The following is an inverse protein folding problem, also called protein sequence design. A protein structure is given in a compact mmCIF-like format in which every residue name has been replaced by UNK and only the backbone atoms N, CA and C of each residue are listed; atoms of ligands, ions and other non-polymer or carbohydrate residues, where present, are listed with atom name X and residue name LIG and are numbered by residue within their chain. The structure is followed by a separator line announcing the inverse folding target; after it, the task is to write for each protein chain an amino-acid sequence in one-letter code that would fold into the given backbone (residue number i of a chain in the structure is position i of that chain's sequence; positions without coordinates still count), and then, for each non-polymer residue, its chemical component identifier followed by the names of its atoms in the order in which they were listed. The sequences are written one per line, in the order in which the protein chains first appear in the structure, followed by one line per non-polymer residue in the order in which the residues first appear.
data_IF_997836624786
#
_entry.id   IF_997836624786
#
_cell.length_a   1.000
_cell.length_b   1.000
_cell.length_c   1.000
_cell.angle_alpha   90.00
_cell.angle_beta   90.00
_cell.angle_gamma   90.00
#
_symmetry.space_group_name_H-M   'P 1'
#
loop_
_entity.id
_entity.type
_entity.pdbx_description
1 polymer ?
#
# COMPACT_ATOMS: atom_id res chain seq x y z
N UNK A 1 -37.04 -50.90 -12.33
CA UNK A 1 -37.27 -49.59 -12.71
C UNK A 1 -36.79 -48.93 -11.49
N UNK A 2 -36.46 -49.48 -10.02
CA UNK A 2 -35.55 -48.69 -8.81
C UNK A 2 -34.23 -48.33 -9.27
N UNK A 3 -33.36 -48.75 -10.54
CA UNK A 3 -32.04 -48.78 -10.90
C UNK A 3 -32.46 -47.92 -11.62
N UNK A 4 -33.27 -47.45 -12.74
CA UNK A 4 -32.86 -46.01 -13.58
C UNK A 4 -33.67 -44.90 -12.57
N UNK A 5 -34.02 -44.91 -11.90
CA UNK A 5 -34.72 -43.77 -10.61
C UNK A 5 -32.83 -43.73 -10.23
N UNK A 6 -32.99 -44.46 -9.36
CA UNK A 6 -31.17 -44.50 -8.80
C UNK A 6 -29.98 -43.71 -9.89
N UNK A 7 -29.98 -44.43 -10.84
CA UNK A 7 -28.92 -43.81 -12.40
C UNK A 7 -29.16 -42.45 -12.36
N UNK A 8 -30.71 -41.90 -12.43
CA UNK A 8 -30.78 -40.24 -12.76
C UNK A 8 -30.90 -39.35 -11.47
N UNK A 9 -30.73 -40.20 -10.31
CA UNK A 9 -30.56 -39.65 -8.98
C UNK A 9 -29.00 -39.53 -8.86
N UNK A 10 -28.47 -40.34 -9.49
CA UNK A 10 -27.11 -40.63 -8.99
C UNK A 10 -26.64 -38.90 -10.22
N UNK A 11 -26.44 -39.59 -11.37
CA UNK A 11 -26.77 -38.66 -12.30
C UNK A 11 -27.17 -36.67 -12.41
N UNK A 12 -27.79 -36.49 -11.25
CA UNK A 12 -28.25 -34.87 -10.67
C UNK A 12 -27.35 -34.37 -9.67
N UNK A 13 -26.99 -35.89 -8.54
CA UNK A 13 -26.19 -35.13 -7.78
C UNK A 13 -24.74 -35.17 -8.22
N UNK A 14 -24.32 -35.98 -9.15
CA UNK A 14 -22.97 -35.52 -9.68
C UNK A 14 -23.01 -34.44 -10.27
N UNK A 15 -23.80 -34.09 -11.16
CA UNK A 15 -23.95 -32.71 -11.60
C UNK A 15 -23.59 -31.31 -10.54
N UNK A 16 -24.76 -31.48 -9.08
CA UNK A 16 -24.52 -31.03 -8.23
C UNK A 16 -23.27 -30.29 -7.87
N UNK A 17 -22.71 -31.84 -7.78
CA UNK A 17 -21.12 -31.50 -6.89
C UNK A 17 -19.93 -30.51 -8.05
N UNK A 18 -20.41 -31.36 -9.57
CA UNK A 18 -19.43 -30.73 -10.53
C UNK A 18 -19.53 -29.00 -10.66
N UNK A 19 -21.03 -28.51 -10.28
CA UNK A 19 -21.47 -27.18 -10.17
C UNK A 19 -20.75 -26.47 -8.95
N UNK A 20 -21.11 -27.19 -7.55
CA UNK A 20 -20.45 -26.94 -6.52
C UNK A 20 -19.00 -26.37 -6.34
N UNK A 21 -17.94 -27.77 -7.36
CA UNK A 21 -16.59 -27.54 -7.25
C UNK A 21 -16.34 -26.59 -8.41
N UNK A 22 -17.46 -25.99 -9.18
CA UNK A 22 -17.24 -24.96 -10.16
C UNK A 22 -16.87 -23.98 -10.21
N UNK A 23 -18.34 -23.51 -8.84
CA UNK A 23 -18.31 -22.33 -8.56
C UNK A 23 -16.75 -22.13 -7.63
N UNK A 24 -16.84 -23.03 -7.00
CA UNK A 24 -15.10 -22.63 -5.48
C UNK A 24 -13.93 -22.43 -6.38
N UNK A 25 -14.22 -22.92 -7.22
CA UNK A 25 -12.57 -22.83 -8.44
C UNK A 25 -13.16 -20.99 -9.05
N UNK A 26 -14.33 -20.93 -9.47
CA UNK A 26 -14.19 -19.47 -10.43
C UNK A 26 -14.53 -18.63 -8.58
N UNK A 27 -14.43 -18.81 -7.84
CA UNK A 27 -14.37 -17.81 -6.53
C UNK A 27 -13.05 -17.74 -6.08
N UNK A 28 -12.52 -18.79 -5.96
CA UNK A 28 -10.85 -18.81 -6.00
C UNK A 28 -10.12 -17.97 -6.97
N UNK A 29 -9.99 -18.40 -8.25
CA UNK A 29 -10.09 -17.37 -9.28
C UNK A 29 -10.25 -15.86 -9.00
N UNK A 30 -11.33 -15.37 -9.01
CA UNK A 30 -12.05 -13.94 -8.65
C UNK A 30 -11.30 -13.31 -8.01
N UNK A 31 -10.68 -14.33 -6.35
CA UNK A 31 -10.23 -13.89 -5.38
C UNK A 31 -8.79 -13.47 -5.71
N UNK A 32 -7.92 -14.40 -6.59
CA UNK A 32 -6.43 -14.46 -6.60
C UNK A 32 -6.90 -12.79 -7.73
N UNK A 33 -7.29 -12.71 -8.60
CA UNK A 33 -7.65 -11.46 -9.29
C UNK A 33 -7.35 -10.25 -8.59
N UNK A 34 -8.17 -10.62 -7.91
CA UNK A 34 -8.79 -9.22 -6.75
C UNK A 34 -7.48 -8.97 -6.05
N UNK A 35 -6.62 -10.14 -5.18
CA UNK A 35 -5.65 -10.13 -4.66
C UNK A 35 -4.28 -8.97 -5.45
N UNK A 36 -4.54 -9.70 -6.63
CA UNK A 36 -3.53 -9.41 -7.44
C UNK A 36 -3.50 -7.88 -7.88
N UNK A 37 -5.11 -7.07 -8.20
CA UNK A 37 -5.09 -6.14 -8.34
C UNK A 37 -4.85 -5.23 -7.31
N UNK A 38 -4.83 -5.29 -6.33
CA UNK A 38 -4.61 -5.05 -5.10
C UNK A 38 -3.00 -4.42 -4.83
N UNK A 39 -2.45 -6.01 -4.70
CA UNK A 39 -1.05 -5.78 -4.97
C UNK A 39 -0.50 -4.51 -5.93
N UNK A 40 -1.17 -4.67 -7.17
CA UNK A 40 -0.55 -3.81 -8.30
C UNK A 40 -0.88 -2.01 -8.01
N UNK A 41 -2.06 -1.97 -7.40
CA UNK A 41 -2.41 -0.70 -6.70
C UNK A 41 -1.63 -0.01 -5.71
N UNK A 42 -1.23 -0.95 -4.96
CA UNK A 42 0.12 -0.72 -4.00
C UNK A 42 1.63 -0.38 -4.92
N UNK A 43 1.57 -1.46 -5.61
CA UNK A 43 3.18 -1.11 -6.26
C UNK A 43 3.24 -0.07 -7.17
N UNK A 44 2.07 0.76 -7.60
CA UNK A 44 1.62 1.67 -8.47
C UNK A 44 1.83 2.87 -7.28
N UNK A 45 2.01 3.23 -6.19
CA UNK A 45 1.86 3.98 -4.87
C UNK A 45 3.04 3.99 -4.67
N UNK A 46 3.79 2.91 -4.80
CA UNK A 46 5.05 3.06 -4.17
C UNK A 46 6.12 3.23 -4.78
N UNK A 47 5.80 3.24 -6.32
CA UNK A 47 6.26 3.65 -7.36
C UNK A 47 6.57 5.09 -7.54
N UNK A 48 5.42 5.79 -7.32
CA UNK A 48 5.34 7.06 -6.85
C UNK A 48 5.79 7.90 -5.97
N UNK A 49 5.66 7.19 -5.10
CA UNK A 49 6.36 7.74 -3.67
C UNK A 49 7.73 7.67 -3.84
N UNK A 50 8.74 6.24 -4.71
CA UNK A 50 9.39 6.58 -4.91
C UNK A 50 10.42 7.41 -5.71
N UNK A 51 9.85 7.84 -6.55
CA UNK A 51 9.93 9.16 -7.46
C UNK A 51 10.03 10.39 -6.82
N UNK A 52 8.50 10.56 -5.95
CA UNK A 52 8.76 11.95 -5.32
C UNK A 52 10.31 11.93 -3.68
N UNK A 53 10.38 10.94 -3.16
CA UNK A 53 11.12 10.69 -2.42
C UNK A 53 12.56 11.36 -3.26
N UNK A 54 12.98 10.53 -4.02
CA UNK A 54 13.68 10.67 -4.88
C UNK A 54 14.73 11.94 -5.21
N UNK A 55 12.80 12.72 -6.22
CA UNK A 55 13.27 14.24 -6.22
C UNK A 55 13.40 14.86 -4.90
N UNK A 56 13.38 14.70 -3.81
CA UNK A 56 13.70 15.26 -2.91
C UNK A 56 15.11 15.73 -2.24
N UNK A 57 15.19 14.07 -2.42
CA UNK A 57 16.81 14.13 -2.15
C UNK A 57 17.76 14.83 -3.10
N UNK A 58 17.08 14.28 -4.48
CA UNK A 58 18.40 15.38 -5.27
C UNK A 58 18.55 16.94 -5.57
N UNK A 59 17.08 17.68 -4.79
CA UNK A 59 17.07 18.64 -4.50
C UNK A 59 17.69 19.34 -3.19
N UNK A 60 17.69 18.35 -2.25
CA UNK A 60 18.16 18.79 -1.39
C UNK A 60 19.95 18.78 -0.97
N UNK A 61 20.37 17.46 -1.74
CA UNK A 61 21.34 17.05 -2.14
C UNK A 61 22.68 18.27 -2.87
N UNK A 62 21.72 18.71 -3.78
CA UNK A 62 22.30 19.86 -4.86
C UNK A 62 22.34 20.93 -3.96
N UNK A 63 21.85 21.15 -2.98
CA UNK A 63 21.73 22.14 -2.00
C UNK A 63 22.94 22.35 -0.90
N UNK A 64 23.01 21.26 -0.50
CA UNK A 64 23.92 20.88 0.00
C UNK A 64 25.71 21.20 -0.25
N UNK A 65 25.56 20.53 -1.52
CA UNK A 65 26.33 20.72 -2.90
C UNK A 65 27.07 22.00 -2.79
N UNK A 66 26.40 22.64 -3.29
CA UNK A 66 26.41 24.57 -3.20
C UNK A 66 26.79 24.80 -2.32
N UNK A 67 26.43 24.47 -0.86
CA UNK A 67 27.44 24.82 -0.05
C UNK A 67 28.37 24.18 1.03
N UNK A 68 28.86 22.98 0.31
CA UNK A 68 29.96 22.21 1.03
C UNK A 68 31.52 23.29 0.55
N UNK A 69 31.49 24.28 0.32
CA UNK A 69 32.88 24.91 0.17
C UNK A 69 33.07 26.07 1.70
N UNK A 70 31.70 26.02 2.25
CA UNK A 70 31.70 26.90 3.60
C UNK A 70 31.58 26.54 4.47
N UNK A 71 31.35 25.25 5.12
CA UNK A 71 30.96 25.05 6.09
C UNK A 71 31.24 23.20 6.55
N UNK A 72 31.11 23.50 7.87
CA UNK A 72 31.91 22.47 8.61
C UNK A 72 30.96 20.85 8.08
N UNK A 73 31.82 20.03 7.68
CA UNK A 73 31.39 18.43 7.03
C UNK A 73 30.48 18.09 8.15
N UNK A 74 30.67 18.14 9.49
CA UNK A 74 29.11 17.88 10.12
C UNK A 74 28.10 18.37 10.05
N UNK A 75 28.37 19.78 10.39
CA UNK A 75 26.99 20.92 10.72
C UNK A 75 26.55 20.23 8.99
N UNK A 76 27.23 20.57 8.01
CA UNK A 76 26.37 19.86 6.50
C UNK A 76 25.50 18.88 6.52
N UNK A 77 26.23 17.75 6.99
CA UNK A 77 25.37 16.38 7.11
C UNK A 77 24.31 16.68 8.25
N UNK A 78 24.53 17.08 9.23
CA UNK A 78 23.00 17.42 9.96
C UNK A 78 22.28 17.86 9.45
N UNK A 79 22.50 19.00 8.75
CA UNK A 79 21.58 19.79 8.01
C UNK A 79 20.99 19.35 6.70
N UNK A 80 21.24 18.88 6.48
CA UNK A 80 20.91 17.93 4.64
C UNK A 80 20.08 17.05 5.79
N UNK A 81 20.46 16.04 6.79
CA UNK A 81 19.58 14.71 7.40
C UNK A 81 18.31 15.51 7.81
N UNK A 82 18.28 16.51 8.45
CA UNK A 82 16.86 17.16 9.16
C UNK A 82 16.05 17.88 8.11
N UNK A 83 16.54 19.03 6.52
CA UNK A 83 16.21 19.09 5.26
C UNK A 83 15.63 17.75 5.13
N UNK A 84 15.77 17.11 4.53
CA UNK A 84 15.02 15.97 3.86
C UNK A 84 13.96 14.83 4.80
N UNK A 85 14.64 15.06 6.25
CA UNK A 85 13.52 14.35 6.89
C UNK A 85 12.26 16.07 7.06
N UNK A 86 12.16 17.21 7.39
CA UNK A 86 11.22 18.07 6.73
C UNK A 86 10.56 17.87 5.87
N UNK A 87 10.99 18.16 4.60
CA UNK A 87 10.63 18.20 3.18
C UNK A 87 9.72 16.72 2.91
N UNK A 88 9.72 16.13 3.43
CA UNK A 88 9.48 14.61 3.59
C UNK A 88 8.21 14.38 4.19
N UNK A 89 7.77 15.09 5.49
CA UNK A 89 6.95 14.82 6.43
C UNK A 89 6.07 16.35 6.19
N UNK A 90 6.61 17.64 5.53
CA UNK A 90 5.34 18.60 5.71
C UNK A 90 4.20 18.56 4.90
N UNK A 91 4.63 18.24 3.64
CA UNK A 91 3.31 17.65 2.90
C UNK A 91 2.36 16.50 3.85
N UNK A 92 3.09 15.53 4.62
CA UNK A 92 2.45 14.97 5.31
C UNK A 92 1.67 14.87 6.20
N UNK A 93 2.56 15.81 6.80
CA UNK A 93 1.64 16.48 8.31
C UNK A 93 0.63 17.87 7.85
N UNK A 94 0.59 17.99 7.01
CA UNK A 94 -0.33 18.98 6.62
C UNK A 94 -1.46 18.19 6.30
N UNK A 95 -1.24 16.84 5.22
CA UNK A 95 -2.37 16.08 4.70
C UNK A 95 -2.91 16.09 5.79
N UNK A 96 -2.64 14.85 6.73
CA UNK A 96 -3.55 14.67 7.94
C UNK A 96 -3.61 15.63 9.02
N UNK A 97 -3.21 16.74 8.69
CA UNK A 97 -4.18 17.54 9.86
C UNK A 97 -5.32 18.49 9.38
N UNK A 98 -5.49 18.30 7.61
CA UNK A 98 -6.75 18.34 6.91
C UNK A 98 -7.70 17.43 7.57
N UNK A 99 -6.99 15.77 7.20
CA UNK A 99 -7.76 14.31 7.25
C UNK A 99 -8.78 14.74 7.99
N UNK A 100 -7.85 14.92 9.53
CA UNK A 100 -8.72 15.03 11.14
C UNK A 100 -9.29 15.88 11.46
N UNK A 101 -9.47 17.36 10.45
CA UNK A 101 -10.34 18.15 10.63
C UNK A 101 -11.38 18.22 9.97
N UNK A 102 -11.43 17.22 8.99
CA UNK A 102 -12.51 16.54 8.18
C UNK A 102 -13.35 15.23 8.46
N UNK A 103 -12.83 15.08 9.77
CA UNK A 103 -12.89 13.96 10.61
C UNK A 103 -12.89 12.67 9.74
N UNK A 104 -11.83 12.67 8.64
CA UNK A 104 -11.17 11.35 8.18
C UNK A 104 -9.71 10.19 9.18
N UNK A 105 -11.12 9.88 9.92
CA UNK A 105 -10.40 9.22 10.96
C UNK A 105 -9.62 8.15 10.57
N UNK A 106 -9.71 7.51 9.39
CA UNK A 106 -9.90 6.74 8.50
C UNK A 106 -8.19 6.75 8.06
N UNK A 107 -7.84 7.81 7.29
CA UNK A 107 -6.93 8.15 7.27
C UNK A 107 -5.80 8.31 8.15
N UNK A 108 -6.43 9.05 9.12
CA UNK A 108 -4.92 9.26 10.62
C UNK A 108 -5.00 7.78 10.56
N UNK A 109 -5.59 6.55 11.52
CA UNK A 109 -6.24 5.65 11.44
C UNK A 109 -4.58 4.49 10.56
N UNK A 110 -5.10 4.77 9.59
CA UNK A 110 -4.10 4.06 8.34
C UNK A 110 -2.50 4.57 8.44
N UNK A 111 -2.27 5.98 8.16
CA UNK A 111 -1.00 6.62 8.87
C UNK A 111 -0.62 5.90 9.84
N UNK A 112 -0.84 5.80 11.86
CA UNK A 112 -0.62 4.81 12.15
C UNK A 112 -0.34 3.56 11.80
N UNK A 113 -0.96 2.59 11.22
CA UNK A 113 -0.55 1.69 10.90
C UNK A 113 1.06 1.73 9.59
N UNK A 114 0.68 2.06 8.83
CA UNK A 114 1.75 2.36 7.59
C UNK A 114 3.32 2.97 8.36
N UNK A 115 3.20 4.04 9.29
CA UNK A 115 4.45 4.24 9.83
C UNK A 115 4.78 3.37 11.07
N UNK A 116 4.04 2.71 11.52
CA UNK A 116 4.27 1.62 12.53
C UNK A 116 4.50 2.35 14.11
N UNK A 117 3.20 3.56 14.31
CA UNK A 117 3.53 4.28 15.33
C UNK A 117 2.59 3.55 16.46
N UNK A 118 2.38 2.83 16.28
CA UNK A 118 1.44 2.25 17.80
C UNK A 118 2.50 2.20 18.78
N UNK A 119 3.34 1.91 18.83
CA UNK A 119 4.38 2.08 20.05
C UNK A 119 5.44 3.27 19.93
N UNK A 120 4.87 3.99 19.18
CA UNK A 120 5.33 5.39 19.92
C UNK A 120 4.66 6.38 20.11
N UNK A 121 4.86 6.70 21.54
CA UNK A 121 4.50 7.91 22.86
C UNK A 121 4.30 9.00 22.01
#
# INVERSE_FOLDING_TARGET
MDSLQTIAMRNVERRRNEIVSAEKIIGQELARLDAEQKEQMANDVIRRLGIKLAGIREHELETAVSRAGAADVNELLEDLSRALTNKFTAELYKNLREASRDGRTDIVGAAVDLFGLRDVQ
#
